data_IF_781434024570
#
_entry.id   IF_781434024570
#
_cell.length_a   1.000
_cell.length_b   1.000
_cell.length_c   1.000
_cell.angle_alpha   90.00
_cell.angle_beta   90.00
_cell.angle_gamma   90.00
#
_symmetry.space_group_name_H-M   'P 1'
#
loop_
_entity.id
_entity.type
_entity.pdbx_description
1 polymer ?
#
# COMPACT_ATOMS: atom_id res chain seq x y z
N UNK A 1 0.24 -18.21 1.83
CA UNK A 1 0.18 -17.33 3.10
C UNK A 1 -0.14 -16.29 3.11
N UNK A 2 -1.25 -15.64 4.11
CA UNK A 2 -1.47 -13.96 4.42
C UNK A 2 -0.39 -13.27 5.03
N UNK A 3 -0.50 -11.88 4.22
CA UNK A 3 0.31 -11.09 4.85
C UNK A 3 -0.18 -10.35 6.28
N UNK A 4 0.60 -10.41 7.08
CA UNK A 4 0.44 -10.32 8.37
C UNK A 4 1.41 -8.67 8.81
N UNK A 5 0.17 -7.62 8.91
CA UNK A 5 0.90 -6.46 9.17
C UNK A 5 0.17 -6.04 10.31
N UNK A 6 1.63 -5.98 11.19
CA UNK A 6 1.35 -5.26 13.09
C UNK A 6 1.75 -4.18 13.29
N UNK A 7 0.67 -3.28 13.09
CA UNK A 7 0.63 -1.02 13.17
C UNK A 7 0.91 -0.99 14.65
N UNK A 8 2.18 -0.43 15.10
CA UNK A 8 1.65 -0.04 16.16
C UNK A 8 0.79 1.15 16.38
N UNK A 9 0.11 0.98 17.54
CA UNK A 9 -0.79 1.83 18.08
C UNK A 9 -0.27 2.87 19.33
N UNK A 10 -0.05 2.39 20.21
CA UNK A 10 0.04 2.63 21.97
C UNK A 10 1.71 2.06 21.83
N UNK A 11 2.20 1.28 21.16
CA UNK A 11 3.62 0.90 21.37
C UNK A 11 4.77 1.62 21.30
N UNK A 12 5.45 2.28 22.04
CA UNK A 12 6.90 2.68 21.68
C UNK A 12 7.69 2.02 20.37
N UNK A 13 7.73 2.63 19.12
CA UNK A 13 8.50 2.08 18.32
C UNK A 13 8.85 3.22 17.31
N UNK A 14 10.38 2.47 16.81
CA UNK A 14 11.19 3.52 15.98
C UNK A 14 10.57 4.13 14.65
N UNK A 15 9.47 3.29 14.27
CA UNK A 15 8.47 3.84 12.69
C UNK A 15 7.41 3.82 13.77
N UNK A 16 6.56 4.31 12.84
CA UNK A 16 5.37 4.37 12.74
C UNK A 16 4.94 3.91 10.87
N UNK A 17 3.77 2.43 11.24
CA UNK A 17 3.69 2.18 9.95
C UNK A 17 1.93 2.28 9.77
N UNK A 18 1.49 2.19 8.37
CA UNK A 18 0.19 2.14 8.66
C UNK A 18 0.13 1.26 6.79
N UNK A 19 -0.56 0.76 6.32
CA UNK A 19 -1.11 -0.11 5.41
C UNK A 19 -2.57 0.22 4.93
N UNK A 20 -2.45 -0.13 3.11
CA UNK A 20 -3.73 -0.27 2.54
C UNK A 20 -4.02 -1.00 1.82
N UNK A 21 -4.87 -2.26 1.52
CA UNK A 21 -5.05 -3.35 1.40
C UNK A 21 -6.47 -3.78 1.19
N UNK A 22 -7.10 -5.05 0.27
CA UNK A 22 -8.22 -5.73 0.93
C UNK A 22 -7.89 -6.58 2.13
N UNK A 23 -8.45 -6.54 2.93
CA UNK A 23 -8.57 -7.15 4.39
C UNK A 23 -10.26 -7.54 4.14
N UNK A 24 -10.58 -8.78 4.22
CA UNK A 24 -12.10 -8.73 4.50
C UNK A 24 -12.78 -9.15 6.03
N UNK A 25 -11.50 -9.57 6.81
CA UNK A 25 -11.87 -9.01 8.06
C UNK A 25 -11.51 -8.56 8.85
N UNK A 26 -11.94 -7.94 10.07
CA UNK A 26 -11.68 -7.05 11.25
C UNK A 26 -10.14 -7.01 11.26
N UNK A 27 -9.71 -5.67 11.64
CA UNK A 27 -8.13 -6.07 12.33
C UNK A 27 -8.49 -5.87 13.85
N UNK A 28 -7.49 -6.86 14.04
CA UNK A 28 -7.33 -7.28 15.72
C UNK A 28 -6.55 -6.20 16.49
N UNK A 29 -6.95 -6.34 17.55
CA UNK A 29 -5.96 -5.50 18.74
C UNK A 29 -5.30 -6.39 19.84
N UNK A 30 -4.03 -5.88 20.02
CA UNK A 30 -3.15 -6.85 20.91
C UNK A 30 -3.64 -6.60 22.21
N UNK A 31 -3.83 -7.94 23.08
CA UNK A 31 -4.59 -7.39 24.42
C UNK A 31 -5.35 -6.63 24.80
N UNK A 32 -5.17 -6.17 26.51
CA UNK A 32 -5.85 -5.17 26.87
C UNK A 32 -5.09 -3.74 26.53
N UNK A 33 -3.72 -3.68 26.45
CA UNK A 33 -3.21 -2.65 26.14
C UNK A 33 -2.97 -2.08 25.10
N UNK A 34 -4.00 -2.84 23.88
CA UNK A 34 -3.86 -2.25 22.80
C UNK A 34 -3.18 -1.42 22.02
N UNK A 35 -1.45 -2.37 22.21
CA UNK A 35 -0.32 -1.33 21.76
C UNK A 35 -0.33 -1.64 20.27
N UNK A 36 -0.70 -2.85 19.54
CA UNK A 36 -0.92 -3.11 18.08
C UNK A 36 -1.83 -3.10 17.37
N UNK A 37 -1.96 -3.25 16.19
CA UNK A 37 -3.59 -3.73 15.58
C UNK A 37 -2.88 -4.37 14.52
N UNK A 38 -2.86 -5.36 14.37
CA UNK A 38 -2.80 -6.55 12.98
C UNK A 38 -4.41 -6.56 12.28
N UNK A 39 -3.90 -6.45 10.84
CA UNK A 39 -4.21 -6.71 9.76
C UNK A 39 -4.14 -7.78 8.87
N UNK A 40 -4.83 -8.69 8.87
CA UNK A 40 -4.41 -9.93 8.02
C UNK A 40 -5.14 -9.39 6.34
N UNK A 41 -4.06 -9.80 5.57
CA UNK A 41 -4.43 -9.67 4.30
C UNK A 41 -4.18 -11.20 3.34
N UNK A 42 -5.40 -11.47 2.31
CA UNK A 42 -5.36 -12.83 1.80
C UNK A 42 -3.74 -13.01 1.25
N UNK A 43 -3.18 -14.11 0.67
CA UNK A 43 -2.18 -14.23 -0.02
C UNK A 43 -2.27 -13.82 -1.87
N UNK A 44 -3.53 -13.52 -2.33
CA UNK A 44 -3.79 -13.12 -3.44
C UNK A 44 -3.62 -11.58 -3.59
N UNK A 45 -3.32 -10.84 -2.17
CA UNK A 45 -3.32 -9.64 -2.28
C UNK A 45 -2.71 -8.64 -2.67
N UNK A 46 -2.31 -7.26 -3.19
CA UNK A 46 -1.38 -6.49 -2.59
C UNK A 46 -1.20 -5.38 -1.69
N UNK A 47 -0.55 -5.35 -0.87
CA UNK A 47 -0.58 -4.33 0.31
C UNK A 47 -0.04 -3.41 -0.11
N UNK A 48 -0.68 -1.81 -0.40
CA UNK A 48 0.35 -0.20 -0.12
C UNK A 48 0.70 -0.55 1.64
N UNK A 49 1.98 -0.24 1.34
CA UNK A 49 2.40 0.05 2.86
C UNK A 49 3.14 1.29 3.06
N UNK A 50 3.12 1.72 4.16
CA UNK A 50 3.79 3.41 4.29
C UNK A 50 4.14 3.16 6.06
N UNK A 51 5.77 3.46 5.75
CA UNK A 51 6.65 4.02 6.98
C UNK A 51 6.82 5.01 7.28
N UNK A 52 7.26 5.63 8.63
CA UNK A 52 7.38 7.18 9.28
C UNK A 52 8.42 6.50 10.54
N UNK A 53 9.89 6.76 9.96
CA UNK A 53 11.18 6.58 10.60
C UNK A 53 11.15 7.70 11.26
N UNK A 54 11.03 7.85 13.11
CA UNK A 54 11.58 8.62 13.50
C UNK A 54 12.82 8.25 13.93
N UNK A 55 13.81 9.71 13.28
CA UNK A 55 15.00 9.91 13.55
C UNK A 55 15.32 10.69 14.53
N UNK A 56 16.00 10.52 15.59
CA UNK A 56 16.72 10.78 16.46
C UNK A 56 17.37 12.70 16.69
N UNK A 57 17.99 12.73 14.98
CA UNK A 57 18.52 13.65 14.61
C UNK A 57 17.75 14.36 13.80
N UNK A 58 16.63 14.32 12.84
CA UNK A 58 16.02 15.12 12.37
C UNK A 58 14.43 15.69 12.35
N UNK A 59 14.20 17.09 12.36
CA UNK A 59 13.16 17.67 12.52
C UNK A 59 11.81 17.11 12.17
N UNK A 60 11.88 16.40 10.41
CA UNK A 60 10.78 15.74 10.11
C UNK A 60 11.52 13.76 9.73
N UNK A 61 10.14 13.17 9.87
CA UNK A 61 10.63 11.42 10.15
C UNK A 61 10.68 11.67 8.59
N UNK A 62 11.66 10.48 8.16
CA UNK A 62 11.97 9.63 7.20
C UNK A 62 10.63 8.95 6.71
N UNK A 63 9.90 9.07 5.39
CA UNK A 63 9.29 8.53 4.83
C UNK A 63 9.37 7.80 3.72
N UNK A 64 9.32 6.45 3.89
CA UNK A 64 8.76 5.60 2.91
C UNK A 64 7.23 4.99 2.70
N UNK A 65 7.50 4.60 1.29
CA UNK A 65 6.09 3.63 0.72
C UNK A 65 6.89 2.43 -0.41
N UNK A 66 6.07 1.64 0.13
CA UNK A 66 6.10 0.03 -0.61
C UNK A 66 5.15 -0.89 -1.67
N UNK A 67 4.88 -1.09 -2.04
CA UNK A 67 3.67 -2.01 -2.78
C UNK A 67 4.09 -3.15 -2.42
N UNK A 68 3.46 -3.91 -1.83
CA UNK A 68 4.23 -5.35 -1.64
C UNK A 68 3.32 -6.57 -1.56
N UNK A 69 3.94 -7.61 -2.29
CA UNK A 69 2.67 -9.15 -2.31
C UNK A 69 3.75 -10.19 -1.82
N UNK A 70 2.66 -11.21 -1.79
CA UNK A 70 3.47 -12.28 -1.61
C UNK A 70 3.48 -13.57 -2.55
N UNK A 71 2.68 -12.80 -3.80
CA UNK A 71 2.69 -13.97 -5.08
C UNK A 71 4.21 -13.83 -5.60
N UNK A 72 4.39 -14.91 -5.83
CA UNK A 72 5.77 -15.58 -6.28
C UNK A 72 6.23 -17.25 -6.15
N UNK A 73 7.18 -17.25 -6.79
CA UNK A 73 7.59 -18.70 -6.99
C UNK A 73 9.06 -18.65 -5.90
N UNK A 74 9.86 -19.83 -5.50
CA UNK A 74 11.13 -19.62 -4.41
C UNK A 74 12.46 -18.67 -5.05
N UNK A 75 12.11 -18.30 -6.51
CA UNK A 75 13.48 -17.68 -7.55
C UNK A 75 13.05 -15.85 -7.42
N UNK A 76 11.72 -15.83 -7.14
CA UNK A 76 11.44 -14.03 -7.59
C UNK A 76 12.82 -13.11 -6.87
N UNK A 77 13.64 -12.86 -7.30
CA UNK A 77 14.39 -11.72 -6.71
C UNK A 77 13.84 -10.75 -6.74
N UNK A 78 13.90 -10.27 -5.06
CA UNK A 78 13.29 -8.71 -4.26
C UNK A 78 12.21 -9.27 -3.53
N UNK A 79 12.55 -10.04 -2.43
CA UNK A 79 11.77 -10.77 -1.63
C UNK A 79 12.60 -10.27 -0.48
N UNK A 80 11.72 -8.82 0.57
CA UNK A 80 12.29 -8.50 1.88
C UNK A 80 11.78 -8.93 3.20
N UNK A 81 12.20 -8.82 4.15
CA UNK A 81 11.59 -8.65 5.38
C UNK A 81 11.49 -7.16 5.67
N UNK A 82 10.38 -6.66 6.36
CA UNK A 82 9.79 -5.64 6.74
C UNK A 82 9.48 -5.19 8.01
N UNK A 83 9.75 -4.38 8.99
CA UNK A 83 9.54 -3.61 9.77
C UNK A 83 7.85 -3.98 10.32
N UNK A 84 7.56 -4.93 10.94
CA UNK A 84 6.03 -5.20 11.88
C UNK A 84 5.20 -6.15 10.45
N UNK A 85 6.00 -6.79 9.35
CA UNK A 85 5.16 -8.29 8.62
C UNK A 85 6.09 -8.80 9.24
N UNK A 86 5.06 -10.62 9.31
CA UNK A 86 5.44 -11.64 10.15
C UNK A 86 6.08 -12.36 8.65
N UNK A 87 6.04 -12.29 7.73
CA UNK A 87 5.86 -13.05 6.06
C UNK A 87 7.29 -12.38 5.04
N UNK A 88 7.85 -13.22 4.70
CA UNK A 88 8.44 -11.99 3.47
C UNK A 88 7.40 -12.28 2.18
N UNK A 89 7.94 -10.80 2.07
CA UNK A 89 7.15 -10.21 0.76
C UNK A 89 7.83 -9.68 -0.33
N UNK A 90 7.62 -9.68 -1.49
CA UNK A 90 8.08 -9.66 -2.74
C UNK A 90 7.41 -7.74 -2.55
N UNK A 91 8.73 -7.12 -2.62
CA UNK A 91 8.61 -5.66 -3.51
C UNK A 91 8.06 -5.06 -5.08
N UNK A 92 6.94 -4.70 -5.25
CA UNK A 92 7.21 -4.03 -6.89
C UNK A 92 7.19 -2.89 -7.05
N UNK A 93 7.15 -2.02 -5.65
CA UNK A 93 7.26 -0.74 -5.93
C UNK A 93 7.81 -0.24 -4.60
N UNK A 94 8.96 0.51 -4.30
CA UNK A 94 9.28 1.70 -3.63
C UNK A 94 9.86 2.90 -4.00
N UNK A 95 8.80 4.07 -2.55
CA UNK A 95 8.53 5.55 -3.32
C UNK A 95 9.15 6.20 -1.98
N UNK A 96 9.65 7.23 -2.23
CA UNK A 96 10.21 8.33 -0.83
C UNK A 96 9.53 9.85 -1.85
N UNK A 97 9.28 10.89 -0.64
CA UNK A 97 8.68 11.91 -0.92
C UNK A 97 7.55 12.41 -1.91
N UNK A 98 7.30 13.03 -3.07
CA UNK A 98 5.93 12.89 -3.55
C UNK A 98 5.49 11.52 -4.06
N UNK A 99 6.40 10.43 -4.48
CA UNK A 99 6.00 9.25 -4.18
C UNK A 99 4.92 8.75 -3.05
N UNK A 100 5.49 8.78 -2.16
CA UNK A 100 4.54 8.58 -0.63
C UNK A 100 3.66 9.07 -0.95
N UNK A 101 3.30 10.45 -1.03
CA UNK A 101 1.69 11.06 -1.07
C UNK A 101 0.94 10.67 -2.02
N UNK A 102 1.77 10.46 -3.64
CA UNK A 102 0.63 9.97 -4.26
C UNK A 102 0.33 8.30 -4.47
N UNK A 103 1.15 7.65 -3.75
CA UNK A 103 0.54 6.43 -3.69
C UNK A 103 -0.31 6.36 -2.72
N UNK A 104 -0.35 7.22 -1.29
CA UNK A 104 -1.02 7.33 -0.11
C UNK A 104 -2.30 7.58 -1.03
N UNK A 105 -2.78 8.30 -1.99
CA UNK A 105 -3.83 9.02 -2.21
C UNK A 105 -4.67 8.30 -3.25
N UNK A 106 -3.39 7.73 -4.28
CA UNK A 106 -3.98 6.60 -5.16
C UNK A 106 -4.54 5.14 -4.39
N UNK A 107 -3.71 4.71 -3.60
CA UNK A 107 -4.24 3.53 -2.62
C UNK A 107 -5.52 3.91 -2.13
N UNK A 108 -5.54 4.70 -1.49
CA UNK A 108 -7.29 5.37 -0.80
C UNK A 108 -7.93 5.25 -1.66
N UNK A 109 -7.72 5.94 -2.87
CA UNK A 109 -8.68 6.02 -4.15
C UNK A 109 -9.14 4.38 -4.78
N UNK A 110 -7.84 3.83 -4.91
CA UNK A 110 -8.71 2.38 -4.90
C UNK A 110 -9.27 1.85 -4.24
N UNK A 111 -8.85 1.95 -2.86
CA UNK A 111 -10.40 1.19 -1.69
C UNK A 111 -11.45 1.89 -1.65
N UNK A 112 -11.81 2.95 -1.91
CA UNK A 112 -12.87 4.12 -1.85
C UNK A 112 -13.61 2.99 -2.80
N UNK A 113 -12.92 3.07 -4.28
CA UNK A 113 -13.79 2.77 -5.55
C UNK A 113 -14.08 1.46 -5.03
N UNK A 114 -13.35 0.23 -4.97
CA UNK A 114 -13.60 -0.56 -5.22
C UNK A 114 -12.32 -2.16 -4.07
N UNK A 115 -12.36 -1.92 -2.78
CA UNK A 115 -11.54 -2.73 -1.99
C UNK A 115 -10.86 -4.00 -2.80
N UNK A 116 -11.77 -4.97 -3.84
CA UNK A 116 -11.24 -5.70 -4.34
C UNK A 116 -9.86 -5.62 -5.80
N UNK A 117 -9.84 -4.07 -5.77
CA UNK A 117 -9.00 -3.19 -6.64
C UNK A 117 -7.49 -4.06 -5.84
N UNK A 118 -7.15 -4.13 -4.99
CA UNK A 118 -5.62 -4.86 -4.11
C UNK A 118 -5.56 -6.34 -4.88
N UNK A 119 -6.84 -6.91 -5.02
CA UNK A 119 -6.90 -8.39 -5.78
C UNK A 119 -6.44 -8.33 -7.28
N UNK A 120 -6.29 -6.97 -8.27
CA UNK A 120 -5.90 -7.00 -9.20
C UNK A 120 -4.56 -7.84 -9.73
N UNK A 121 -4.29 -8.57 -11.07
CA UNK A 121 -3.39 -8.80 -11.13
C UNK A 121 -1.91 -7.89 -11.02
N UNK A 122 -0.66 -8.75 -10.93
CA UNK A 122 0.77 -8.13 -10.82
C UNK A 122 1.28 -7.01 -11.66
N UNK A 123 0.89 -6.77 -12.73
CA UNK A 123 0.62 -6.13 -14.37
C UNK A 123 0.26 -5.17 -14.13
N UNK A 124 -1.07 -4.64 -13.38
CA UNK A 124 -2.10 -3.72 -12.95
C UNK A 124 -1.09 -2.59 -12.02
N UNK A 125 -0.30 -3.13 -10.55
CA UNK A 125 0.29 -2.62 -10.27
C UNK A 125 1.65 -2.50 -10.90
N UNK A 126 2.24 -3.24 -11.59
CA UNK A 126 3.47 -2.59 -12.54
C UNK A 126 3.55 -0.89 -12.89
N UNK A 127 2.21 -0.85 -13.57
CA UNK A 127 1.50 0.28 -14.31
C UNK A 127 1.14 1.38 -13.37
N UNK A 128 0.65 0.78 -12.49
CA UNK A 128 0.14 1.63 -11.68
C UNK A 128 1.27 2.57 -10.39
N UNK A 129 2.07 1.79 -10.60
CA UNK A 129 3.91 2.07 -10.16
C UNK A 129 4.64 3.06 -10.63
N UNK A 130 4.57 2.55 -12.10
CA UNK A 130 5.23 3.47 -13.16
C UNK A 130 4.53 5.11 -12.97
N UNK A 131 2.99 5.10 -12.80
CA UNK A 131 2.53 6.09 -12.63
C UNK A 131 2.74 6.95 -11.39
N UNK A 132 2.41 6.24 -10.42
CA UNK A 132 2.87 7.22 -9.39
C UNK A 132 4.09 7.44 -9.08
N UNK A 133 5.67 6.73 -9.87
CA UNK A 133 6.80 7.62 -10.26
C UNK A 133 6.49 8.54 -11.13
N UNK A 134 5.86 8.67 -11.89
CA UNK A 134 5.84 9.58 -13.31
C UNK A 134 5.17 10.79 -12.24
N UNK A 135 4.29 10.62 -12.15
CA UNK A 135 3.34 12.15 -11.33
C UNK A 135 4.56 12.36 -10.25
N UNK A 136 4.87 11.37 -9.06
CA UNK A 136 6.17 11.98 -8.63
C UNK A 136 7.06 12.84 -8.93
N UNK A 137 7.51 13.15 -10.08
CA UNK A 137 8.21 13.46 -10.50
C UNK A 137 7.64 14.73 -11.13
N UNK A 138 6.68 14.86 -12.02
CA UNK A 138 5.99 15.95 -12.35
C UNK A 138 4.88 17.10 -11.67
N UNK A 139 5.47 18.05 -11.65
CA UNK A 139 4.46 19.73 -10.87
C UNK A 139 2.92 19.40 -11.11
N UNK A 140 2.39 19.21 -12.14
CA UNK A 140 1.73 19.72 -12.74
C UNK A 140 0.13 18.55 -13.04
N UNK A 141 0.25 17.81 -12.78
CA UNK A 141 -0.56 16.58 -13.20
C UNK A 141 -0.83 15.83 -12.49
N UNK A 142 -2.45 16.28 -11.40
CA UNK A 142 -2.41 15.47 -10.69
C UNK A 142 -4.22 14.64 -11.14
N UNK A 143 -4.18 14.19 -11.99
CA UNK A 143 -5.52 13.94 -12.97
C UNK A 143 -5.11 12.84 -13.75
N UNK A 144 -3.92 12.40 -13.86
CA UNK A 144 -3.44 11.18 -14.74
C UNK A 144 -4.18 9.90 -13.79
N UNK A 145 -3.23 9.65 -12.91
CA UNK A 145 -2.83 8.05 -12.07
C UNK A 145 -5.23 8.11 -12.00
N UNK A 146 -5.95 9.59 -11.82
CA UNK A 146 -7.07 8.90 -11.39
C UNK A 146 -7.94 8.18 -12.74
N UNK A 147 -7.61 9.41 -13.56
CA UNK A 147 -7.93 8.70 -15.28
C UNK A 147 -7.48 7.05 -15.58
N UNK A 148 -6.74 7.06 -15.18
CA UNK A 148 -6.38 5.40 -15.95
C UNK A 148 -6.64 3.92 -14.94
N UNK A 149 -6.25 4.75 -13.50
CA UNK A 149 -7.04 3.86 -12.12
C UNK A 149 -8.32 3.12 -12.64
N UNK A 150 -9.50 4.44 -13.22
CA UNK A 150 -11.24 4.71 -13.80
C UNK A 150 -11.12 3.77 -14.83
N UNK A 151 -10.42 4.28 -15.75
CA UNK A 151 -9.92 3.52 -16.77
C UNK A 151 -10.10 1.93 -16.88
N UNK A 152 -8.65 1.57 -16.17
CA UNK A 152 -8.26 0.55 -15.61
C UNK A 152 -9.78 -0.60 -15.60
N UNK A 153 -10.13 -0.12 -14.30
CA UNK A 153 -11.43 -0.75 -13.62
C UNK A 153 -12.21 -0.65 -14.38
N UNK A 154 -12.52 -0.20 -15.07
CA UNK A 154 -13.84 -0.21 -16.27
C UNK A 154 -13.56 -1.38 -17.51
N UNK A 155 -12.51 -1.51 -17.97
CA UNK A 155 -11.62 -2.06 -18.65
C UNK A 155 -11.87 -3.43 -18.15
N UNK A 156 -11.87 -3.95 -16.60
CA UNK A 156 -12.15 -4.62 -16.07
C UNK A 156 -13.02 -5.05 -15.18
N UNK A 157 -14.33 -4.68 -15.77
CA UNK A 157 -15.34 -5.02 -15.22
C UNK A 157 -15.38 -4.19 -13.46
N UNK A 158 -14.93 -3.78 -13.33
CA UNK A 158 -15.06 -2.73 -11.88
C UNK A 158 -16.52 -1.70 -12.15
N UNK A 159 -17.46 -1.41 -11.39
CA UNK A 159 -18.31 -0.62 -10.88
C UNK A 159 -17.40 0.43 -10.76
N UNK A 160 -18.04 1.73 -11.45
CA UNK A 160 -17.27 2.97 -10.97
C UNK A 160 -18.47 4.05 -11.21
N UNK A 161 -19.17 4.24 -10.34
CA UNK A 161 -20.28 5.66 -10.10
C UNK A 161 -19.58 6.62 -10.61
N UNK A 162 -19.49 7.32 -11.84
CA UNK A 162 -18.82 8.62 -12.51
C UNK A 162 -20.40 9.24 -12.54
N UNK A 163 -20.87 9.26 -11.04
CA UNK A 163 -21.91 10.46 -11.05
C UNK A 163 -21.01 11.74 -10.70
N UNK A 164 -21.10 12.58 -12.18
CA UNK A 164 -20.87 13.79 -12.49
C UNK A 164 -21.63 14.54 -11.69
N UNK A 165 -20.98 15.46 -10.95
CA UNK A 165 -21.26 16.21 -10.11
C UNK A 165 -20.17 17.90 -10.07
#
# INVERSE_FOLDING_TARGET
MDINVRQPYNAISPYKVYSVGYHPERPAWSGDDREYIFFSYPESSVVCLFYEYHALKRARPVRRAYVVTVRGGAHDTGRYVMPGINTTVRCLFAGKGREFDNLRRGAKFLREIDPKSFLLPDCFWYKFAGLVAYEGRERRRKTLLKREVVRFLKENGGKTDESDS
#
